data_IF_631556346266
#
_entry.id   IF_631556346266
#
_cell.length_a   1.000
_cell.length_b   1.000
_cell.length_c   1.000
_cell.angle_alpha   90.00
_cell.angle_beta   90.00
_cell.angle_gamma   90.00
#
_symmetry.space_group_name_H-M   'P 1'
#
loop_
_entity.id
_entity.type
_entity.pdbx_description
1 polymer ?
#
# COMPACT_ATOMS: atom_id res chain seq x y z
N UNK A 1 0.04 -5.72 39.04
CA UNK A 1 1.37 -5.15 38.27
C UNK A 1 1.59 -5.49 36.80
N UNK A 2 0.84 -6.03 36.16
CA UNK A 2 1.34 -6.00 34.56
C UNK A 2 0.51 -5.41 33.84
N UNK A 3 -0.58 -4.07 34.67
CA UNK A 3 -1.14 -2.82 33.77
C UNK A 3 0.66 -1.67 33.48
N UNK A 4 1.24 -2.10 34.10
CA UNK A 4 2.47 -0.70 33.18
C UNK A 4 2.68 -1.39 32.02
N UNK A 5 3.27 -2.64 32.14
CA UNK A 5 3.77 -3.71 30.56
C UNK A 5 2.67 -3.63 29.01
N UNK A 6 1.20 -3.51 29.75
CA UNK A 6 -0.19 -3.56 29.04
C UNK A 6 0.00 -1.85 28.43
N UNK A 7 0.26 -0.70 29.18
CA UNK A 7 -0.02 0.35 28.76
C UNK A 7 1.64 0.57 27.82
N UNK A 8 2.61 0.06 27.86
CA UNK A 8 3.60 0.40 27.41
C UNK A 8 3.69 -0.31 25.72
N UNK A 9 2.99 -1.42 25.69
CA UNK A 9 2.97 -1.91 24.74
C UNK A 9 2.17 -1.57 23.77
N UNK A 10 0.84 -0.62 24.65
CA UNK A 10 -0.18 -0.20 23.72
C UNK A 10 0.29 1.25 23.48
N UNK A 11 1.11 1.79 24.13
CA UNK A 11 1.85 3.04 23.46
C UNK A 11 2.95 2.78 22.05
N UNK A 12 3.49 1.36 22.54
CA UNK A 12 4.54 1.12 21.20
C UNK A 12 3.33 0.56 20.02
N UNK A 13 2.20 0.22 19.85
CA UNK A 13 1.49 -0.21 18.77
C UNK A 13 0.96 1.13 18.10
N UNK A 14 0.64 1.38 18.81
CA UNK A 14 0.08 3.39 18.90
C UNK A 14 1.08 3.94 17.81
N UNK A 15 2.38 3.79 18.27
CA UNK A 15 3.59 4.76 17.53
C UNK A 15 4.02 3.84 16.02
N UNK A 16 3.78 2.54 16.17
CA UNK A 16 4.24 2.06 14.81
C UNK A 16 3.27 2.39 13.92
N UNK A 17 1.60 2.07 14.59
CA UNK A 17 0.94 2.22 13.44
C UNK A 17 0.35 3.71 12.86
N UNK A 18 1.43 5.06 13.95
CA UNK A 18 0.94 6.24 13.30
C UNK A 18 2.61 6.47 12.48
N UNK A 19 3.37 5.98 12.55
CA UNK A 19 5.00 5.99 11.00
C UNK A 19 4.64 5.25 10.28
N UNK A 20 3.48 4.11 10.39
CA UNK A 20 3.18 3.74 8.85
C UNK A 20 2.32 4.25 8.60
N UNK A 21 1.37 5.23 9.11
CA UNK A 21 0.19 5.62 8.23
C UNK A 21 0.73 6.94 8.06
N UNK A 22 2.13 8.17 8.40
CA UNK A 22 3.12 8.74 7.65
C UNK A 22 3.29 8.34 6.72
N UNK A 23 4.21 7.20 6.88
CA UNK A 23 4.57 6.85 5.73
C UNK A 23 3.77 6.02 4.26
N UNK A 24 2.60 5.59 4.72
CA UNK A 24 1.45 5.72 3.28
C UNK A 24 1.25 6.58 2.92
N UNK A 25 0.98 7.81 3.92
CA UNK A 25 0.44 9.23 3.15
C UNK A 25 1.62 9.87 2.64
N UNK A 26 2.94 9.79 2.88
CA UNK A 26 4.19 10.39 2.74
C UNK A 26 5.38 9.08 3.06
N UNK A 27 5.77 8.57 2.26
CA UNK A 27 6.15 8.91 0.47
C UNK A 27 5.23 7.84 -0.02
N UNK A 28 4.57 7.11 0.34
CA UNK A 28 4.08 6.20 -0.17
C UNK A 28 2.84 6.27 -1.35
N UNK A 29 2.05 6.98 -1.21
CA UNK A 29 0.86 7.55 -1.64
C UNK A 29 1.48 8.80 -2.61
N UNK A 30 1.88 9.70 -2.05
CA UNK A 30 2.47 11.01 -2.46
C UNK A 30 3.19 10.46 -3.63
N UNK A 31 3.92 9.81 -3.83
CA UNK A 31 5.26 9.19 -4.75
C UNK A 31 4.23 8.22 -5.82
N UNK A 32 3.92 7.49 -5.19
CA UNK A 32 3.30 6.66 -6.40
C UNK A 32 1.74 7.16 -7.23
N UNK A 33 1.00 8.32 -6.87
CA UNK A 33 -0.04 8.54 -7.43
C UNK A 33 -0.21 9.96 -8.32
N UNK A 34 0.86 9.76 -8.91
CA UNK A 34 1.42 11.37 -9.31
C UNK A 34 0.13 12.53 -10.62
N UNK A 35 -0.53 11.24 -11.33
CA UNK A 35 -1.58 11.53 -11.86
C UNK A 35 -2.63 10.54 -12.06
N UNK A 36 -3.25 10.78 -12.76
CA UNK A 36 -4.71 10.10 -13.23
C UNK A 36 -4.28 8.45 -13.65
N UNK A 37 -3.59 8.50 -14.22
CA UNK A 37 -3.59 7.61 -14.79
C UNK A 37 -2.63 5.81 -13.90
N UNK A 38 -1.70 6.36 -13.24
CA UNK A 38 -1.17 5.96 -12.12
C UNK A 38 -1.77 4.98 -10.74
N UNK A 39 -3.30 5.95 -10.95
CA UNK A 39 -4.19 5.86 -10.01
C UNK A 39 -5.09 4.91 -10.69
N UNK A 40 -5.57 5.03 -12.10
CA UNK A 40 -6.08 4.03 -12.91
C UNK A 40 -5.62 2.52 -12.88
N UNK A 41 -4.26 2.43 -12.88
CA UNK A 41 -3.56 1.47 -13.21
C UNK A 41 -3.57 0.61 -12.14
N UNK A 42 -3.34 1.38 -10.42
CA UNK A 42 -3.31 0.60 -9.53
C UNK A 42 -4.57 0.43 -8.80
N UNK A 43 -5.70 0.91 -9.57
CA UNK A 43 -7.66 0.23 -9.06
C UNK A 43 -7.62 -0.66 -10.21
N UNK A 44 -7.15 -1.22 -11.28
CA UNK A 44 -7.00 -2.31 -12.41
C UNK A 44 -6.01 -3.42 -11.70
N UNK A 45 -5.07 -2.92 -10.91
CA UNK A 45 -4.47 -4.19 -10.01
C UNK A 45 -5.63 -4.61 -9.23
N UNK A 46 -6.06 -3.57 -8.24
CA UNK A 46 -7.11 -3.95 -7.45
C UNK A 46 -7.77 -4.83 -7.78
N UNK A 47 -8.66 -4.02 -8.49
CA UNK A 47 -9.80 -4.98 -9.14
C UNK A 47 -9.46 -6.48 -9.95
N UNK A 48 -8.60 -6.41 -10.75
CA UNK A 48 -8.24 -8.02 -10.50
C UNK A 48 -7.78 -8.72 -9.33
N UNK A 49 -7.07 -8.47 -8.23
CA UNK A 49 -7.51 -9.24 -7.02
C UNK A 49 -8.51 -9.53 -6.15
N UNK A 50 -9.49 -8.47 -6.96
CA UNK A 50 -11.02 -8.32 -5.72
C UNK A 50 -12.00 -9.13 -6.43
N UNK A 51 -12.36 -8.63 -7.61
CA UNK A 51 -13.26 -8.91 -8.63
C UNK A 51 -12.84 -9.98 -9.51
N UNK A 52 -11.63 -10.10 -10.12
CA UNK A 52 -11.35 -11.59 -11.04
C UNK A 52 -10.36 -12.38 -10.06
N UNK A 53 -9.96 -12.65 -8.79
CA UNK A 53 -9.60 -13.27 -7.98
C UNK A 53 -8.26 -13.97 -8.33
N UNK A 54 -7.42 -13.24 -9.53
CA UNK A 54 -6.23 -13.65 -9.67
C UNK A 54 -4.95 -13.64 -8.96
N UNK A 55 -4.35 -14.65 -9.19
CA UNK A 55 -2.75 -14.78 -8.20
C UNK A 55 -2.18 -13.54 -8.05
N UNK A 56 -1.80 -13.17 -7.11
CA UNK A 56 -1.31 -11.79 -7.08
C UNK A 56 0.11 -11.80 -7.99
N UNK A 57 1.00 -13.33 -8.44
CA UNK A 57 1.84 -12.96 -9.28
C UNK A 57 1.37 -12.52 -10.67
N UNK A 58 0.66 -12.77 -11.14
CA UNK A 58 0.01 -12.46 -11.80
C UNK A 58 -0.47 -10.79 -12.21
N UNK A 59 -1.13 -10.20 -11.33
CA UNK A 59 -1.13 -9.06 -11.00
C UNK A 59 -0.10 -7.97 -10.63
N UNK A 60 1.49 -8.76 -10.06
CA UNK A 60 2.10 -8.15 -10.01
C UNK A 60 2.79 -7.83 -11.93
N UNK A 61 3.14 -8.75 -12.63
CA UNK A 61 3.40 -8.90 -13.84
C UNK A 61 2.51 -7.70 -14.72
N UNK A 62 1.36 -7.80 -15.05
CA UNK A 62 0.39 -7.13 -15.51
C UNK A 62 0.77 -5.49 -14.85
N UNK A 63 0.88 -5.12 -13.62
CA UNK A 63 1.17 -3.74 -13.19
C UNK A 63 2.43 -3.39 -13.29
N UNK A 64 3.79 -3.97 -13.22
CA UNK A 64 4.58 -4.17 -13.52
C UNK A 64 4.47 -3.52 -15.13
N UNK A 65 4.50 -4.35 -15.64
CA UNK A 65 4.83 -4.09 -17.25
C UNK A 65 3.87 -2.53 -17.83
N UNK A 66 2.71 -2.55 -17.20
CA UNK A 66 1.89 -0.94 -17.20
C UNK A 66 2.96 -0.12 -16.93
N UNK A 67 3.25 -0.10 -15.35
CA UNK A 67 4.45 1.20 -15.59
C UNK A 67 5.18 1.28 -15.95
N UNK A 68 5.94 0.07 -16.63
CA UNK A 68 7.10 0.33 -17.59
C UNK A 68 6.57 1.26 -18.81
N UNK A 69 5.49 1.14 -19.25
CA UNK A 69 5.13 1.16 -20.86
C UNK A 69 5.14 3.16 -20.20
N UNK A 70 4.46 3.27 -19.60
CA UNK A 70 4.10 4.62 -18.53
C UNK A 70 5.53 5.48 -18.85
N UNK A 71 6.12 4.39 -18.07
CA UNK A 71 7.74 5.21 -17.78
C UNK A 71 8.25 5.52 -19.18
N UNK A 72 7.99 4.79 -20.12
CA UNK A 72 8.52 4.84 -21.34
C UNK A 72 8.49 5.93 -22.28
#
# INVERSE_FOLDING_TARGET
QWGSAQALMRGANAAVVGILGAALYDPVWTSAMVGPYEFALALTGFLLLTVWKLPAWLVVIVVALGGMVMAA
#
